data_IF_117981748947
#
_entry.id   IF_117981748947
#
_cell.length_a   1.000
_cell.length_b   1.000
_cell.length_c   1.000
_cell.angle_alpha   90.00
_cell.angle_beta   90.00
_cell.angle_gamma   90.00
#
_symmetry.space_group_name_H-M   'P 1'
#
loop_
_entity.id
_entity.type
_entity.pdbx_description
1 polymer ?
#
# COMPACT_ATOMS: atom_id res chain seq x y z
N UNK A 1 3.01 -12.70 9.12
CA UNK A 1 2.65 -12.69 10.56
C UNK A 1 3.10 -11.14 11.16
N UNK A 2 2.06 -10.22 12.35
CA UNK A 2 2.99 -9.47 13.10
C UNK A 2 3.10 -10.11 13.92
N UNK A 3 4.57 -9.97 14.31
CA UNK A 3 5.37 -10.62 15.23
C UNK A 3 4.36 -10.55 16.96
N UNK A 4 4.12 -11.60 17.82
CA UNK A 4 3.25 -10.65 19.21
C UNK A 4 3.78 -9.73 19.66
N UNK A 5 5.42 -10.14 19.91
CA UNK A 5 6.24 -9.13 20.68
C UNK A 5 6.44 -7.74 20.22
N UNK A 6 6.55 -8.01 18.75
CA UNK A 6 6.54 -6.25 18.36
C UNK A 6 5.12 -5.72 18.45
N UNK A 7 3.69 -5.99 18.82
CA UNK A 7 2.72 -5.37 19.51
C UNK A 7 3.06 -4.82 20.46
N UNK A 8 3.54 -6.08 21.84
CA UNK A 8 3.23 -5.43 22.96
C UNK A 8 4.18 -4.48 23.31
N UNK A 9 5.52 -4.42 22.85
CA UNK A 9 6.12 -3.02 23.01
C UNK A 9 5.40 -1.84 22.30
N UNK A 10 4.90 -2.18 20.72
CA UNK A 10 4.46 -0.69 21.04
C UNK A 10 3.67 0.07 21.75
N UNK A 11 3.14 -0.50 22.49
CA UNK A 11 1.71 -0.14 23.85
C UNK A 11 2.98 0.49 24.77
N UNK A 12 4.44 -0.20 25.35
CA UNK A 12 4.57 0.41 26.25
C UNK A 12 5.63 1.36 26.16
N UNK A 13 4.99 2.03 27.72
CA UNK A 13 5.97 3.15 27.92
C UNK A 13 7.13 2.66 28.85
N UNK A 14 8.14 3.43 28.14
CA UNK A 14 9.46 3.16 28.88
C UNK A 14 9.26 3.67 30.34
N UNK A 15 10.03 2.79 30.91
CA UNK A 15 10.48 3.17 32.74
C UNK A 15 11.05 4.71 32.84
N UNK A 16 11.67 4.91 31.90
CA UNK A 16 11.71 5.96 32.27
C UNK A 16 11.01 7.48 31.79
N UNK A 17 10.11 7.37 30.72
CA UNK A 17 8.63 7.47 30.88
C UNK A 17 7.57 8.10 31.57
N UNK A 18 7.53 6.68 32.28
CA UNK A 18 7.08 6.60 33.68
C UNK A 18 7.01 7.18 34.80
N UNK A 19 8.39 7.14 34.96
CA UNK A 19 9.56 7.82 35.81
C UNK A 19 8.44 9.43 35.73
N UNK A 20 9.32 10.04 34.46
CA UNK A 20 8.55 11.99 34.59
C UNK A 20 7.40 11.77 34.43
N UNK A 21 6.34 10.73 34.06
CA UNK A 21 4.68 10.78 34.38
C UNK A 21 4.33 11.28 35.99
N UNK A 22 5.35 10.38 36.96
CA UNK A 22 5.38 10.38 38.44
C UNK A 22 5.93 11.87 39.07
N UNK A 23 7.07 12.41 38.27
CA UNK A 23 7.53 12.90 38.92
C UNK A 23 6.11 14.43 38.50
N UNK A 24 6.11 14.57 37.26
CA UNK A 24 4.89 15.44 37.08
C UNK A 24 3.73 15.68 38.03
N UNK A 25 3.39 14.23 38.29
CA UNK A 25 1.82 14.07 38.89
C UNK A 25 2.58 14.80 40.66
N UNK A 26 3.67 14.51 40.55
CA UNK A 26 4.45 15.28 42.38
C UNK A 26 4.18 16.57 42.00
N UNK A 27 4.39 17.25 40.92
CA UNK A 27 4.88 18.80 40.91
C UNK A 27 3.47 19.51 40.82
N UNK A 28 2.61 18.55 39.75
CA UNK A 28 0.76 18.99 39.91
C UNK A 28 0.45 19.16 41.00
N UNK A 29 0.37 18.41 42.24
CA UNK A 29 0.42 18.16 43.65
C UNK A 29 0.52 19.69 44.05
N UNK A 30 2.27 19.88 44.39
CA UNK A 30 2.87 20.72 44.62
C UNK A 30 2.08 21.75 44.48
N UNK A 31 1.89 22.14 42.97
CA UNK A 31 1.57 23.44 42.61
C UNK A 31 -0.13 23.65 43.09
N UNK A 32 -0.83 23.22 43.25
CA UNK A 32 -1.88 22.85 43.25
C UNK A 32 -3.06 22.37 42.46
N UNK A 33 -2.30 22.04 41.27
CA UNK A 33 -3.38 21.75 39.93
C UNK A 33 -3.70 19.96 40.36
N UNK A 34 -5.06 20.08 41.29
CA UNK A 34 -5.15 18.86 41.28
C UNK A 34 -6.87 18.62 40.44
N UNK A 35 -6.83 17.70 39.62
CA UNK A 35 -7.90 16.98 38.97
C UNK A 35 -9.13 17.02 40.77
N UNK A 36 -10.32 17.28 40.47
CA UNK A 36 -11.02 17.29 41.46
C UNK A 36 -11.87 15.87 41.63
N UNK A 37 -12.09 15.66 40.49
CA UNK A 37 -12.83 14.17 40.01
C UNK A 37 -12.26 13.28 40.19
N UNK A 38 -10.97 13.09 39.73
CA UNK A 38 -9.39 11.61 40.02
C UNK A 38 -9.50 12.02 42.25
N UNK A 39 -9.10 13.62 42.42
CA UNK A 39 -8.39 13.84 43.92
C UNK A 39 -9.90 12.89 44.57
N UNK A 40 -11.11 13.64 44.27
CA UNK A 40 -12.34 12.23 45.02
C UNK A 40 -12.70 10.99 45.14
N UNK A 41 -12.10 10.57 43.56
CA UNK A 41 -11.98 9.06 43.24
C UNK A 41 -10.70 8.47 44.27
N UNK A 42 -9.40 9.11 44.48
CA UNK A 42 -8.39 8.83 45.28
C UNK A 42 -9.00 8.72 46.78
N UNK A 43 -10.32 9.75 47.27
CA UNK A 43 -10.47 10.07 48.88
C UNK A 43 -11.29 8.54 48.96
N UNK A 44 -12.29 8.31 47.88
CA UNK A 44 -13.41 7.39 48.40
C UNK A 44 -12.19 6.32 48.30
N UNK A 45 -11.14 5.84 47.67
CA UNK A 45 -10.46 4.54 47.81
C UNK A 45 -9.61 4.44 49.03
N UNK A 46 -8.80 5.56 49.76
CA UNK A 46 -8.44 5.82 50.41
C UNK A 46 -9.16 5.85 52.17
N UNK A 47 -10.31 4.66 51.98
CA UNK A 47 -11.25 5.04 53.40
C UNK A 47 -10.98 6.64 54.17
N UNK A 48 -11.09 7.91 53.47
CA UNK A 48 -10.32 9.20 53.91
C UNK A 48 -9.13 9.35 54.48
N UNK A 49 -8.17 8.49 54.94
CA UNK A 49 -6.68 8.96 55.05
C UNK A 49 -6.41 9.90 53.83
N UNK A 50 -6.00 11.13 54.38
CA UNK A 50 -5.94 12.05 53.09
C UNK A 50 -4.08 11.49 52.92
N UNK A 51 -3.26 11.02 54.12
CA UNK A 51 -1.58 10.48 53.07
C UNK A 51 -2.01 9.63 52.19
N UNK A 52 -2.82 7.95 52.53
CA UNK A 52 -3.26 7.38 51.34
C UNK A 52 -3.89 7.69 49.94
N UNK A 53 -4.70 8.82 50.24
CA UNK A 53 -5.14 9.42 49.10
C UNK A 53 -4.26 10.21 48.01
N UNK A 54 -3.78 10.96 48.54
CA UNK A 54 -2.28 10.90 47.80
C UNK A 54 -1.41 10.42 47.34
N UNK A 55 -0.80 9.01 47.39
CA UNK A 55 -0.45 8.33 46.66
C UNK A 55 -1.88 7.23 46.05
N UNK A 56 -2.63 7.29 46.17
CA UNK A 56 -3.32 6.52 45.23
C UNK A 56 -3.84 7.59 43.81
N UNK A 57 -4.11 8.63 44.13
CA UNK A 57 -3.98 10.45 43.67
C UNK A 57 -3.07 9.89 42.21
N UNK A 58 -1.63 9.75 42.44
CA UNK A 58 -0.41 10.08 41.54
C UNK A 58 -0.66 8.47 40.84
N UNK A 59 -0.96 7.89 41.39
CA UNK A 59 -0.93 6.32 40.35
C UNK A 59 -2.29 6.43 39.55
N UNK A 60 -3.26 7.29 39.79
CA UNK A 60 -4.65 7.65 38.76
C UNK A 60 -4.42 8.70 37.63
N UNK A 61 -3.48 9.57 37.88
CA UNK A 61 -3.22 10.26 37.16
C UNK A 61 -2.21 9.53 35.86
N UNK A 62 -1.47 9.34 36.86
CA UNK A 62 -0.08 8.32 35.84
C UNK A 62 -0.74 6.95 34.73
N UNK A 63 -1.81 6.40 35.32
CA UNK A 63 -2.52 5.99 34.54
C UNK A 63 -3.76 6.80 33.42
N UNK A 64 -3.74 7.65 33.86
CA UNK A 64 -4.65 8.50 32.59
C UNK A 64 -4.07 8.67 31.69
N UNK A 65 -2.61 9.21 32.20
CA UNK A 65 -1.63 9.69 31.28
C UNK A 65 -1.45 8.48 30.01
N UNK A 66 -0.75 7.74 30.67
CA UNK A 66 -0.54 6.34 29.85
C UNK A 66 -1.58 6.31 28.66
N UNK A 67 -2.75 5.79 29.49
CA UNK A 67 -4.10 5.87 28.37
C UNK A 67 -4.29 6.79 27.90
N UNK A 68 -4.22 7.71 27.54
CA UNK A 68 -4.03 9.05 26.73
C UNK A 68 -3.06 9.10 26.12
N UNK A 69 -1.72 8.79 26.24
CA UNK A 69 -0.83 8.44 25.18
C UNK A 69 -1.15 7.20 24.31
N UNK A 70 -1.66 6.43 25.14
CA UNK A 70 -1.99 4.97 24.16
C UNK A 70 -2.97 5.17 23.20
N UNK A 71 -3.98 6.26 23.84
CA UNK A 71 -4.81 6.36 22.82
C UNK A 71 -4.43 7.39 21.32
N UNK A 72 -3.57 8.17 21.42
CA UNK A 72 -2.74 9.39 20.95
C UNK A 72 -2.01 8.22 19.59
N UNK A 73 -1.60 7.32 20.50
CA UNK A 73 -0.39 6.72 19.34
C UNK A 73 -1.74 5.76 18.66
N UNK A 74 -2.38 5.25 18.96
CA UNK A 74 -3.60 4.20 18.14
C UNK A 74 -3.68 4.97 17.26
N UNK A 75 -4.29 6.31 17.45
CA UNK A 75 -4.92 7.55 16.35
C UNK A 75 -3.99 7.54 15.57
N UNK A 76 -2.68 8.02 15.52
CA UNK A 76 -1.72 8.37 14.82
C UNK A 76 -1.21 7.14 13.65
N UNK A 77 -1.02 5.80 13.97
CA UNK A 77 -1.23 5.13 13.37
C UNK A 77 -2.14 4.57 12.58
N UNK A 78 -3.74 4.50 13.25
CA UNK A 78 -4.78 4.79 12.13
C UNK A 78 -4.73 5.85 11.03
N UNK A 79 -4.00 7.03 11.21
CA UNK A 79 -3.75 8.25 10.47
C UNK A 79 -3.02 8.05 9.21
N UNK A 80 -1.93 7.46 9.90
CA UNK A 80 -0.78 6.87 8.81
C UNK A 80 -1.33 5.76 7.95
N UNK A 81 -1.84 4.42 8.03
CA UNK A 81 -2.64 3.14 7.62
C UNK A 81 -3.53 3.74 6.53
N UNK A 82 -4.30 4.83 6.90
CA UNK A 82 -5.04 5.48 6.14
C UNK A 82 -4.53 6.04 5.19
N UNK A 83 -3.70 7.18 5.00
CA UNK A 83 -3.17 8.00 4.22
C UNK A 83 -2.35 6.96 3.53
N UNK A 84 -1.27 5.64 3.80
CA UNK A 84 -0.70 4.82 2.76
C UNK A 84 -1.52 4.29 1.62
N UNK A 85 -3.00 3.44 2.46
CA UNK A 85 -3.98 3.12 1.82
C UNK A 85 -4.38 4.09 0.52
N UNK A 86 -4.54 5.28 0.97
CA UNK A 86 -5.10 6.60 0.03
C UNK A 86 -4.18 6.93 -0.83
N UNK A 87 -2.89 6.48 -0.73
CA UNK A 87 -1.23 6.94 -1.68
C UNK A 87 -0.88 5.73 -2.64
N UNK A 88 -1.97 4.76 -2.20
CA UNK A 88 -1.85 3.00 -2.67
C UNK A 88 -2.63 3.24 -4.15
N UNK A 89 -3.68 3.80 -2.92
CA UNK A 89 -5.13 4.00 -4.06
C UNK A 89 -4.92 4.73 -5.25
N UNK A 90 -4.43 6.02 -5.07
CA UNK A 90 -4.20 7.03 -5.82
C UNK A 90 -2.89 6.67 -7.00
N UNK A 91 -2.08 5.96 -6.83
CA UNK A 91 -0.96 5.61 -7.39
C UNK A 91 -1.33 4.59 -8.82
N UNK A 92 -2.08 3.21 -7.98
CA UNK A 92 -2.94 2.63 -8.71
C UNK A 92 -3.74 2.73 -10.14
N UNK A 93 -4.56 4.38 -9.64
CA UNK A 93 -6.13 4.76 -10.38
C UNK A 93 -5.20 5.87 -11.50
N UNK A 94 -3.98 6.51 -11.03
CA UNK A 94 -3.07 6.97 -11.99
C UNK A 94 -2.06 5.80 -12.85
N UNK A 95 -1.92 5.02 -12.22
CA UNK A 95 -1.24 3.74 -13.17
C UNK A 95 -2.54 3.09 -14.58
N UNK A 96 -3.33 2.73 -13.72
CA UNK A 96 -4.74 2.01 -14.74
C UNK A 96 -4.90 3.55 -15.78
N UNK A 97 -5.10 4.70 -15.53
CA UNK A 97 -5.04 5.58 -16.01
C UNK A 97 -4.03 6.18 -17.18
N UNK A 98 -3.31 5.38 -16.94
CA UNK A 98 -1.88 5.58 -17.34
C UNK A 98 -1.94 4.10 -18.62
N UNK A 99 -2.30 3.14 -18.44
CA UNK A 99 -2.41 1.75 -18.91
C UNK A 99 -3.52 2.24 -20.20
N UNK A 100 -4.41 2.84 -19.58
CA UNK A 100 -5.62 3.01 -20.42
C UNK A 100 -5.63 4.30 -21.29
N UNK A 101 -4.60 5.03 -21.32
CA UNK A 101 -4.20 6.08 -22.22
C UNK A 101 -3.55 5.26 -23.24
N UNK A 102 -2.42 4.49 -22.56
CA UNK A 102 -1.21 3.55 -23.74
C UNK A 102 -2.34 2.88 -24.62
N UNK A 103 -3.27 2.39 -23.77
CA UNK A 103 -4.21 0.84 -24.90
C UNK A 103 -5.06 2.04 -25.88
N UNK A 104 -5.71 3.02 -25.31
CA UNK A 104 -5.86 3.47 -26.53
C UNK A 104 -5.39 4.41 -27.76
N UNK A 105 -3.77 4.94 -27.22
CA UNK A 105 -2.97 5.13 -28.40
C UNK A 105 -2.56 4.11 -29.35
N UNK A 106 -2.31 2.68 -28.62
CA UNK A 106 -2.19 1.39 -29.50
C UNK A 106 -2.89 1.01 -30.67
N UNK A 107 -4.36 1.24 -29.79
CA UNK A 107 -5.82 0.46 -30.53
C UNK A 107 -5.71 1.13 -31.95
N UNK A 108 -5.30 2.96 -31.32
CA UNK A 108 -5.64 3.63 -32.87
C UNK A 108 -4.69 3.42 -33.74
N UNK A 109 -3.52 3.26 -33.47
CA UNK A 109 -2.34 2.70 -34.66
C UNK A 109 -2.22 1.39 -35.30
N UNK A 110 -3.24 0.35 -34.17
CA UNK A 110 -3.26 -0.88 -34.80
C UNK A 110 -4.85 -0.96 -35.10
N UNK A 111 -5.76 -0.63 -35.95
CA UNK A 111 -7.53 -0.32 -35.84
C UNK A 111 -7.14 -2.07 -36.24
N UNK A 112 -8.68 -2.32 -35.59
CA UNK A 112 -9.16 -3.47 -35.74
C UNK A 112 -9.17 -4.86 -36.89
N UNK A 113 -9.16 -3.67 -38.17
CA UNK A 113 -8.53 -4.14 -39.23
C UNK A 113 -7.81 -5.14 -39.14
N UNK A 114 -6.26 -4.56 -38.74
CA UNK A 114 -4.83 -5.09 -38.92
C UNK A 114 -5.12 -6.40 -37.85
N UNK A 115 -5.87 -6.47 -36.82
CA UNK A 115 -5.81 -7.47 -36.16
C UNK A 115 -6.89 -8.57 -36.39
N UNK A 116 -7.67 -8.13 -37.18
CA UNK A 116 -8.19 -9.56 -38.14
C UNK A 116 -7.92 -10.08 -39.06
N UNK A 117 -6.88 -9.29 -39.93
CA UNK A 117 -6.35 -9.42 -41.47
C UNK A 117 -4.98 -10.62 -40.69
N UNK A 118 -4.56 -10.43 -39.66
CA UNK A 118 -3.48 -11.09 -38.60
C UNK A 118 -3.97 -12.63 -38.40
N UNK A 119 -5.65 -12.11 -37.63
CA UNK A 119 -5.89 -13.90 -37.52
C UNK A 119 -6.52 -14.48 -38.33
N UNK A 120 -6.89 -13.87 -39.75
CA UNK A 120 -7.06 -14.47 -40.86
C UNK A 120 -6.44 -15.47 -41.70
N UNK A 121 -5.23 -14.53 -41.35
CA UNK A 121 -3.33 -14.82 -42.07
C UNK A 121 -3.36 -16.34 -41.23
N UNK A 122 -3.47 -16.12 -40.17
CA UNK A 122 -3.34 -16.99 -38.74
C UNK A 122 -4.20 -18.71 -39.52
N UNK A 123 -5.30 -18.28 -39.53
CA UNK A 123 -6.40 -19.52 -39.93
C UNK A 123 -6.21 -19.65 -41.24
N UNK A 124 -5.81 -19.34 -42.25
CA UNK A 124 -5.75 -19.40 -43.66
C UNK A 124 -4.46 -20.41 -43.26
N UNK A 125 -3.14 -20.04 -43.12
CA UNK A 125 -2.09 -20.57 -42.62
C UNK A 125 -2.08 -22.32 -41.63
N UNK A 126 -3.45 -22.29 -40.42
CA UNK A 126 -3.66 -23.37 -39.72
C UNK A 126 -4.47 -24.34 -41.07
N UNK A 127 -5.12 -23.83 -41.69
CA UNK A 127 -6.12 -24.64 -42.86
C UNK A 127 -5.64 -25.29 -43.83
N UNK A 128 -4.21 -24.46 -44.75
CA UNK A 128 -2.97 -25.00 -45.61
C UNK A 128 -2.34 -25.44 -45.26
N UNK A 129 -2.42 -25.61 -43.79
CA UNK A 129 -1.19 -27.20 -43.11
C UNK A 129 -1.86 -28.25 -42.72
N UNK A 130 -3.23 -27.91 -42.86
CA UNK A 130 -4.05 -29.54 -42.99
C UNK A 130 -4.56 -30.41 -44.00
N UNK A 131 -3.95 -29.28 -45.09
CA UNK A 131 -4.62 -30.05 -46.65
C UNK A 131 -3.63 -30.25 -47.73
N UNK A 132 -1.81 -29.91 -47.03
CA UNK A 132 -0.85 -30.10 -47.76
C UNK A 132 -0.09 -31.64 -47.65
N UNK A 133 0.41 -32.05 -48.56
CA UNK A 133 1.22 -33.42 -48.49
C UNK A 133 2.10 -32.70 -48.23
N UNK A 134 3.35 -33.62 -47.33
CA UNK A 134 4.56 -33.37 -47.39
C UNK A 134 5.46 -32.46 -47.92
N UNK A 135 5.28 -32.49 -49.01
CA UNK A 135 6.37 -31.11 -50.42
C UNK A 135 5.57 -29.88 -49.98
N UNK A 136 3.73 -30.48 -49.60
CA UNK A 136 3.47 -28.69 -50.12
C UNK A 136 3.30 -27.97 -48.34
N UNK A 137 3.66 -28.98 -47.39
CA UNK A 137 4.24 -27.76 -46.40
C UNK A 137 5.76 -27.69 -46.05
N UNK A 138 6.95 -27.86 -46.79
CA UNK A 138 7.72 -27.30 -47.24
C UNK A 138 7.35 -26.52 -47.90
N UNK A 139 7.22 -25.88 -49.23
CA UNK A 139 6.84 -25.07 -49.88
C UNK A 139 6.00 -23.49 -48.99
N UNK A 140 5.42 -24.00 -48.34
CA UNK A 140 4.41 -23.11 -47.17
C UNK A 140 5.30 -22.67 -45.95
N UNK A 141 6.59 -23.11 -45.60
CA UNK A 141 7.49 -22.61 -44.93
C UNK A 141 8.65 -21.85 -45.40
N UNK A 142 9.10 -22.06 -47.04
CA UNK A 142 9.48 -21.59 -47.43
C UNK A 142 9.27 -19.97 -47.82
N UNK A 143 7.70 -19.83 -47.90
CA UNK A 143 6.91 -18.96 -48.53
C UNK A 143 6.66 -18.14 -47.43
N UNK A 144 6.70 -18.68 -46.20
CA UNK A 144 6.12 -17.66 -45.14
C UNK A 144 7.46 -17.57 -44.18
N UNK A 145 8.94 -17.91 -44.81
CA UNK A 145 10.18 -17.74 -44.29
C UNK A 145 10.42 -16.67 -45.33
N UNK A 146 9.91 -16.36 -46.78
CA UNK A 146 10.07 -15.03 -47.47
C UNK A 146 9.27 -13.75 -47.28
N UNK A 147 8.07 -14.14 -46.30
CA UNK A 147 7.26 -13.24 -46.29
C UNK A 147 7.56 -12.70 -45.08
N UNK A 148 8.31 -13.37 -44.00
CA UNK A 148 8.50 -12.75 -42.49
C UNK A 148 10.24 -11.55 -42.88
N UNK A 149 10.88 -12.40 -43.91
CA UNK A 149 12.19 -11.71 -43.97
C UNK A 149 11.97 -10.24 -44.83
N UNK A 150 10.53 -10.02 -45.47
CA UNK A 150 10.74 -9.23 -46.13
C UNK A 150 10.06 -8.40 -45.27
N UNK A 151 9.23 -8.62 -44.24
CA UNK A 151 8.06 -7.50 -43.30
C UNK A 151 9.57 -7.15 -42.14
N UNK A 152 10.57 -7.94 -42.37
CA UNK A 152 11.91 -7.60 -41.55
C UNK A 152 12.49 -6.55 -41.95
N UNK A 153 12.80 -6.70 -42.95
CA UNK A 153 13.33 -5.81 -43.68
C UNK A 153 12.54 -4.61 -44.06
N UNK A 154 11.42 -4.48 -44.42
CA UNK A 154 10.41 -3.36 -44.61
C UNK A 154 10.90 -2.44 -43.01
N UNK A 155 10.49 -3.28 -42.00
CA UNK A 155 10.65 -2.84 -40.18
C UNK A 155 11.30 -2.01 -39.98
N UNK A 156 12.76 -2.69 -40.17
CA UNK A 156 13.86 -1.95 -40.06
C UNK A 156 14.37 -0.38 -41.01
N UNK A 157 13.90 -0.41 -41.95
CA UNK A 157 14.09 0.60 -43.00
C UNK A 157 13.07 1.69 -42.22
N UNK A 158 11.95 1.24 -41.70
CA UNK A 158 10.87 2.34 -41.32
C UNK A 158 11.08 2.80 -39.97
N UNK A 159 12.14 2.25 -38.95
CA UNK A 159 12.66 2.40 -37.60
C UNK A 159 13.77 3.52 -37.90
N UNK A 160 14.14 3.38 -39.14
CA UNK A 160 15.81 3.67 -39.35
C UNK A 160 15.09 5.25 -39.93
N UNK A 161 13.83 5.57 -40.50
CA UNK A 161 13.66 6.53 -41.27
C UNK A 161 12.92 7.55 -40.23
N UNK A 162 12.25 7.09 -39.01
CA UNK A 162 11.52 7.53 -37.78
C UNK A 162 12.87 8.00 -36.42
N UNK A 163 14.04 7.43 -36.88
CA UNK A 163 15.10 7.67 -35.46
C UNK A 163 16.02 9.28 -36.34
N UNK A 164 15.77 9.38 -37.62
CA UNK A 164 15.96 10.60 -38.48
C UNK A 164 14.90 12.14 -38.22
#
# INVERSE_FOLDING_TARGET
>A
MKNLFQSLTSGFISKEEENQLYEKAGIDIENGVIDKGLWTKALSKAEGDKKKQQGIYIELIVERHKDELRVAKKKAKTLEDKKKKKDEVQAQEINTRYRAKQWKRLNREFPKTITFAVLINVLIFIYAWGQLDLIGAVFSLLITGFITWLFLIIFIEFIETFKS
#
